data_IF_556304018426
#
_entry.id   IF_556304018426
#
_cell.length_a   1.000
_cell.length_b   1.000
_cell.length_c   1.000
_cell.angle_alpha   90.00
_cell.angle_beta   90.00
_cell.angle_gamma   90.00
#
_symmetry.space_group_name_H-M   'P 1'
#
loop_
_entity.id
_entity.type
_entity.pdbx_description
1 polymer ?
#
# COMPACT_ATOMS: atom_id res chain seq x y z
N UNK A 1 -3.25 10.65 28.23
CA UNK A 1 -3.06 9.82 28.25
C UNK A 1 -2.16 9.15 27.22
N UNK A 2 -1.02 8.94 27.49
CA UNK A 2 0.06 8.62 26.31
C UNK A 2 0.19 7.53 25.77
N UNK A 3 -0.46 6.87 24.44
CA UNK A 3 -0.38 5.81 24.17
C UNK A 3 1.31 5.64 23.19
N UNK A 4 1.88 4.87 23.75
CA UNK A 4 3.38 3.70 23.75
C UNK A 4 2.61 2.87 22.16
N UNK A 5 2.79 3.75 21.24
CA UNK A 5 2.85 3.06 20.32
C UNK A 5 3.50 1.72 19.75
N UNK A 6 4.10 0.64 20.73
CA UNK A 6 5.26 -0.41 19.63
C UNK A 6 5.48 0.00 18.17
N UNK A 7 6.49 0.44 17.88
CA UNK A 7 6.87 0.75 16.56
C UNK A 7 8.20 -0.46 16.50
N UNK A 8 7.78 -1.82 16.14
CA UNK A 8 8.66 -2.85 15.50
C UNK A 8 8.64 -2.19 14.34
N UNK A 9 9.33 -1.38 13.48
CA UNK A 9 9.07 -0.68 11.79
C UNK A 9 10.05 -2.01 11.38
N UNK A 10 9.52 -3.22 10.95
CA UNK A 10 10.43 -4.16 9.93
C UNK A 10 10.75 -3.52 8.74
N UNK A 11 12.03 -3.22 8.73
CA UNK A 11 12.90 -2.35 7.23
C UNK A 11 13.56 -3.36 6.75
N UNK A 12 13.11 -3.18 5.27
CA UNK A 12 13.21 -4.43 4.22
C UNK A 12 14.45 -3.68 3.65
N UNK A 13 15.27 -4.90 3.71
CA UNK A 13 16.87 -4.55 3.25
C UNK A 13 16.96 -4.69 1.60
N UNK A 14 17.58 -3.50 0.75
CA UNK A 14 17.46 -2.64 -0.17
C UNK A 14 17.68 -4.56 -1.10
N UNK A 15 18.19 -5.65 -1.03
CA UNK A 15 18.32 -6.58 -2.08
C UNK A 15 16.94 -7.50 -1.45
N UNK A 16 15.92 -6.98 -0.69
CA UNK A 16 14.71 -8.29 -0.29
C UNK A 16 13.76 -7.57 -1.24
N UNK A 17 13.66 -6.19 -1.18
CA UNK A 17 12.95 -5.42 -2.32
C UNK A 17 13.32 -5.52 -3.46
N UNK A 18 14.61 -5.59 -4.23
CA UNK A 18 14.80 -6.48 -5.72
C UNK A 18 14.53 -7.56 -5.98
N UNK A 19 14.63 -8.64 -4.73
CA UNK A 19 13.74 -9.82 -5.47
C UNK A 19 12.44 -9.87 -5.26
N UNK A 20 11.76 -8.67 -4.39
CA UNK A 20 10.18 -8.40 -4.29
C UNK A 20 9.32 -8.07 -5.77
N UNK A 21 10.61 -6.98 -6.23
CA UNK A 21 9.85 -6.78 -7.89
C UNK A 21 10.35 -7.32 -8.58
N UNK A 22 11.34 -8.75 -8.82
CA UNK A 22 11.49 -9.80 -9.74
C UNK A 22 9.88 -10.41 -9.56
N UNK A 23 10.04 -10.91 -8.59
CA UNK A 23 8.56 -11.58 -8.25
C UNK A 23 7.63 -11.01 -8.95
N UNK A 24 6.95 -10.12 -8.87
CA UNK A 24 6.07 -9.02 -9.36
C UNK A 24 5.71 -8.84 -11.01
N UNK A 25 6.87 -8.85 -11.54
CA UNK A 25 6.79 -8.63 -12.95
C UNK A 25 6.82 -10.51 -13.31
N UNK A 26 7.02 -10.80 -13.08
CA UNK A 26 6.71 -12.54 -13.59
C UNK A 26 4.93 -12.62 -13.65
N UNK A 27 4.60 -12.39 -12.56
CA UNK A 27 3.07 -12.89 -11.99
C UNK A 27 2.37 -14.33 -11.94
N UNK A 28 3.75 -15.13 -11.47
CA UNK A 28 3.63 -16.75 -11.57
C UNK A 28 4.35 -16.89 -10.04
N UNK A 29 3.63 -18.50 -9.82
CA UNK A 29 4.63 -19.29 -8.75
C UNK A 29 5.85 -19.71 -9.18
N UNK A 30 6.75 -19.59 -7.94
CA UNK A 30 8.01 -19.66 -8.46
C UNK A 30 9.00 -20.61 -7.78
N UNK A 31 9.79 -21.43 -8.27
CA UNK A 31 10.26 -22.53 -7.29
C UNK A 31 11.48 -21.54 -6.75
N UNK A 32 12.08 -22.31 -5.90
CA UNK A 32 13.47 -21.80 -5.72
C UNK A 32 14.58 -21.65 -6.87
N UNK A 33 14.40 -23.12 -7.47
CA UNK A 33 15.50 -22.65 -8.31
C UNK A 33 15.53 -21.61 -9.61
N UNK A 34 13.67 -21.54 -9.63
CA UNK A 34 13.44 -20.14 -10.81
C UNK A 34 13.89 -19.06 -10.30
N UNK A 35 14.07 -18.56 -8.89
CA UNK A 35 14.45 -17.67 -8.37
C UNK A 35 15.47 -17.79 -8.38
N UNK A 36 16.84 -18.71 -7.69
CA UNK A 36 18.24 -18.99 -7.85
C UNK A 36 18.47 -18.43 -9.86
N UNK A 37 17.79 -18.72 -10.39
CA UNK A 37 18.22 -18.41 -11.92
C UNK A 37 18.54 -16.93 -12.45
N UNK A 38 16.87 -16.54 -11.76
CA UNK A 38 16.66 -15.33 -12.04
C UNK A 38 17.23 -14.62 -11.33
N UNK A 39 17.65 -14.23 -9.81
CA UNK A 39 17.98 -13.24 -8.60
C UNK A 39 19.24 -13.59 -9.08
N UNK A 40 19.86 -14.66 -9.79
CA UNK A 40 21.45 -14.34 -9.70
C UNK A 40 22.19 -14.40 -8.03
N UNK A 41 21.33 -14.63 -7.39
CA UNK A 41 22.03 -14.86 -5.95
C UNK A 41 23.00 -15.82 -5.45
N UNK A 42 23.64 -16.08 -4.59
CA UNK A 42 23.84 -17.27 -3.80
C UNK A 42 22.89 -17.94 -3.25
N UNK A 43 22.32 -19.52 -3.12
CA UNK A 43 21.59 -20.17 -2.67
C UNK A 43 21.47 -19.55 -0.88
N UNK A 44 22.27 -19.17 -0.21
CA UNK A 44 22.01 -19.33 1.13
C UNK A 44 21.55 -17.42 1.34
N UNK A 45 22.58 -16.39 0.38
CA UNK A 45 21.42 -15.59 -0.12
C UNK A 45 20.47 -15.59 -0.41
N UNK A 46 19.56 -16.03 -1.43
CA UNK A 46 18.00 -16.13 -1.49
C UNK A 46 17.40 -16.61 -0.40
N UNK A 47 17.98 -17.97 0.34
CA UNK A 47 16.88 -19.13 1.10
C UNK A 47 16.92 -17.51 2.52
N UNK A 48 17.79 -16.27 2.87
CA UNK A 48 17.78 -15.88 3.48
C UNK A 48 16.65 -14.36 3.35
N UNK A 49 17.28 -14.13 2.30
CA UNK A 49 15.69 -13.19 1.69
C UNK A 49 14.48 -13.34 1.50
N UNK A 50 14.09 -14.97 0.75
CA UNK A 50 12.86 -15.38 0.98
C UNK A 50 12.24 -15.65 2.11
N UNK A 51 12.97 -15.98 3.39
CA UNK A 51 12.99 -16.17 4.54
C UNK A 51 12.07 -14.73 5.31
N UNK A 52 12.67 -13.86 5.21
CA UNK A 52 12.61 -12.32 5.49
C UNK A 52 11.44 -11.75 4.90
N UNK A 53 10.68 -11.86 3.43
CA UNK A 53 10.09 -11.75 2.71
C UNK A 53 8.82 -12.70 2.81
N UNK A 54 9.28 -13.79 3.48
CA UNK A 54 7.77 -14.79 4.24
C UNK A 54 7.37 -14.21 5.62
N UNK A 55 8.54 -14.09 6.01
CA UNK A 55 8.16 -13.73 7.59
C UNK A 55 7.54 -12.05 7.82
N UNK A 56 7.26 -11.25 6.69
CA UNK A 56 7.22 -10.04 6.69
C UNK A 56 5.67 -9.70 5.73
N UNK A 57 5.21 -11.21 5.39
CA UNK A 57 3.89 -11.74 4.73
C UNK A 57 3.91 -10.88 3.16
N UNK A 58 4.85 -10.78 3.00
CA UNK A 58 5.08 -10.33 1.39
C UNK A 58 5.04 -11.28 0.48
N UNK A 59 5.62 -12.65 0.53
CA UNK A 59 5.49 -13.81 0.03
C UNK A 59 4.85 -15.06 0.93
N UNK A 60 4.50 -15.79 0.23
CA UNK A 60 3.74 -17.35 0.54
C UNK A 60 3.84 -18.12 0.27
N UNK A 61 4.68 -19.30 0.48
CA UNK A 61 5.01 -20.39 0.44
C UNK A 61 3.50 -21.30 -0.06
N UNK A 62 3.56 -22.11 -1.17
CA UNK A 62 2.48 -23.27 -1.25
C UNK A 62 3.16 -23.89 -2.12
N UNK A 63 3.00 -25.21 -2.09
CA UNK A 63 3.65 -26.46 -2.72
C UNK A 63 4.83 -26.74 -2.74
N UNK A 64 5.85 -25.94 -1.95
CA UNK A 64 7.26 -25.67 -2.45
C UNK A 64 7.25 -24.54 -3.50
N UNK A 65 6.32 -23.92 -3.18
CA UNK A 65 6.76 -22.35 -4.86
C UNK A 65 6.46 -21.12 -4.12
N UNK A 66 6.63 -20.24 -4.48
CA UNK A 66 7.01 -18.62 -3.49
C UNK A 66 5.90 -17.80 -4.91
N UNK A 67 4.76 -17.22 -3.94
CA UNK A 67 3.58 -16.36 -4.25
C UNK A 67 3.40 -15.30 -3.68
N UNK A 68 3.59 -14.14 -4.71
CA UNK A 68 3.63 -12.92 -4.09
C UNK A 68 2.08 -12.53 -3.56
N UNK A 69 1.97 -12.04 -2.31
CA UNK A 69 0.67 -11.62 -1.07
C UNK A 69 0.06 -10.45 -2.07
N UNK A 70 -1.41 -10.50 -1.42
CA UNK A 70 -2.13 -9.03 -1.72
C UNK A 70 -1.40 -7.51 -1.18
N UNK A 71 -0.51 -8.41 0.65
CA UNK A 71 -0.12 -7.09 1.20
C UNK A 71 0.99 -6.83 -0.21
N UNK A 72 2.22 -7.65 -0.68
CA UNK A 72 2.90 -6.98 -1.55
C UNK A 72 2.74 -6.32 -2.70
N UNK A 73 1.05 -6.66 -3.23
CA UNK A 73 0.44 -5.81 -4.21
C UNK A 73 0.40 -4.67 -3.97
N UNK A 74 -0.21 -4.83 -2.89
CA UNK A 74 -0.61 -3.51 -2.30
C UNK A 74 1.00 -2.09 -2.42
N UNK A 75 1.65 -2.48 -2.01
CA UNK A 75 3.09 -1.69 -1.50
C UNK A 75 3.75 -1.65 -2.52
N UNK A 76 3.57 -2.76 -3.50
CA UNK A 76 4.43 -2.33 -4.98
C UNK A 76 3.62 -1.49 -5.76
N UNK A 77 1.92 -1.33 -5.73
CA UNK A 77 1.65 -0.65 -6.24
C UNK A 77 1.54 1.24 -5.63
N UNK A 78 2.03 1.18 -4.87
CA UNK A 78 2.64 2.21 -3.87
C UNK A 78 4.00 2.67 -4.71
N UNK A 79 4.38 1.80 -4.51
CA UNK A 79 5.48 2.11 -5.08
C UNK A 79 6.02 2.97 -6.46
N UNK A 80 4.92 2.09 -7.43
CA UNK A 80 5.04 2.83 -8.82
C UNK A 80 4.11 4.37 -8.76
N UNK A 81 3.32 4.41 -7.83
CA UNK A 81 2.39 5.34 -7.52
C UNK A 81 2.30 6.43 -6.76
N UNK A 82 3.15 6.29 -5.50
CA UNK A 82 3.14 7.12 -4.55
C UNK A 82 3.42 8.70 -4.31
N UNK A 83 3.71 9.17 -5.23
CA UNK A 83 4.58 9.94 -5.85
C UNK A 83 3.25 10.67 -6.96
N UNK A 84 2.54 10.14 -7.49
CA UNK A 84 1.49 10.63 -8.22
C UNK A 84 0.49 11.79 -7.84
N UNK A 85 1.01 12.86 -7.82
CA UNK A 85 0.01 14.17 -7.83
C UNK A 85 -1.29 14.15 -8.96
N UNK A 86 -2.14 14.60 -8.97
CA UNK A 86 -2.95 14.72 -9.83
C UNK A 86 -3.60 16.21 -10.05
N UNK A 87 -3.76 17.11 -11.07
CA UNK A 87 -4.54 18.08 -11.04
C UNK A 87 -5.46 18.61 -10.19
N UNK A 88 -5.74 19.86 -10.45
CA UNK A 88 -6.78 20.50 -9.51
C UNK A 88 -8.22 20.25 -9.71
N UNK A 89 -8.57 20.21 -11.17
CA UNK A 89 -10.21 19.50 -11.87
C UNK A 89 -10.22 17.95 -11.13
N UNK A 90 -8.73 17.17 -11.11
CA UNK A 90 -9.29 15.85 -10.70
C UNK A 90 -9.07 15.14 -9.30
N UNK A 91 -8.64 16.91 -8.24
CA UNK A 91 -8.32 16.62 -7.16
C UNK A 91 -10.09 16.09 -6.43
N UNK A 92 -9.76 14.98 -5.65
CA UNK A 92 -10.82 14.71 -4.90
C UNK A 92 -11.29 16.01 -3.53
N UNK A 93 -12.30 15.89 -3.32
CA UNK A 93 -13.25 16.86 -2.35
C UNK A 93 -13.80 15.71 -1.57
N UNK A 94 -14.16 16.05 -0.36
CA UNK A 94 -14.81 15.51 0.59
C UNK A 94 -16.23 16.45 0.87
N UNK A 95 -17.61 15.92 0.70
CA UNK A 95 -18.50 16.66 1.24
C UNK A 95 -18.91 16.04 2.61
N UNK A 96 -19.76 17.11 3.31
CA UNK A 96 -19.89 16.84 4.48
C UNK A 96 -21.53 15.78 4.08
N UNK A 97 -22.70 15.73 5.51
CA UNK A 97 -23.32 15.41 5.32
C UNK A 97 -24.55 15.69 4.64
N UNK A 98 -24.31 17.22 4.24
CA UNK A 98 -25.46 17.98 3.83
C UNK A 98 -25.12 18.25 2.26
N UNK A 99 -23.74 17.21 1.47
CA UNK A 99 -23.48 17.60 0.20
C UNK A 99 -22.63 18.57 0.12
N UNK A 100 -21.94 19.79 0.94
CA UNK A 100 -21.52 20.80 0.98
C UNK A 100 -20.17 20.17 0.90
N UNK A 101 -18.98 20.87 0.29
CA UNK A 101 -17.98 20.56 0.06
C UNK A 101 -16.92 21.05 0.80
N UNK A 102 -16.12 19.90 1.81
CA UNK A 102 -14.80 20.55 2.38
C UNK A 102 -14.06 21.48 2.10
N UNK A 103 -13.18 22.45 2.22
CA UNK A 103 -12.48 23.02 1.46
C UNK A 103 -11.09 22.70 2.12
N UNK A 104 -11.08 21.15 1.39
CA UNK A 104 -9.79 20.43 1.86
C UNK A 104 -9.84 19.53 0.34
N UNK A 105 -8.46 20.01 -0.44
CA UNK A 105 -8.53 19.56 -2.06
C UNK A 105 -7.27 18.09 -1.47
N UNK A 106 -7.82 17.19 -1.97
CA UNK A 106 -6.64 16.00 -1.87
C UNK A 106 -6.60 15.32 -3.28
N UNK A 107 -5.10 15.62 -3.81
CA UNK A 107 -4.13 15.25 -4.87
C UNK A 107 -3.61 14.30 -4.82
N UNK A 108 -3.37 13.63 -4.06
CA UNK A 108 -2.41 12.55 -3.78
C UNK A 108 -2.74 11.55 -2.84
N UNK A 109 -2.42 10.27 -2.36
CA UNK A 109 -2.62 9.55 -1.62
C UNK A 109 -2.30 9.75 -0.37
N UNK A 110 -0.66 10.85 -0.02
CA UNK A 110 -0.37 11.03 0.99
C UNK A 110 -1.17 12.16 1.59
N UNK A 111 -1.64 12.84 0.86
CA UNK A 111 -2.76 14.24 1.54
C UNK A 111 -4.06 13.27 1.77
N UNK A 112 -4.19 12.01 1.41
CA UNK A 112 -5.30 11.43 1.88
C UNK A 112 -5.14 10.91 3.20
N UNK A 113 -4.01 10.40 3.94
CA UNK A 113 -3.10 9.91 4.62
C UNK A 113 -3.38 10.79 5.47
N UNK A 114 -2.85 12.13 5.43
CA UNK A 114 -2.93 13.13 6.44
C UNK A 114 -4.37 13.94 6.63
N UNK A 115 -4.86 13.90 5.60
CA UNK A 115 -6.45 14.58 5.82
C UNK A 115 -7.34 13.17 6.92
N UNK A 116 -6.41 12.13 6.88
CA UNK A 116 -7.12 11.03 7.55
C UNK A 116 -7.68 11.00 9.08
N UNK A 117 -5.58 10.71 9.06
CA UNK A 117 -4.93 10.65 10.32
C UNK A 117 -5.09 11.90 11.43
N UNK A 118 -5.24 13.16 10.85
CA UNK A 118 -5.07 14.28 11.90
C UNK A 118 -6.49 14.78 11.79
N UNK A 119 -7.40 13.90 11.13
CA UNK A 119 -9.06 14.77 11.37
C UNK A 119 -9.24 16.01 11.06
N UNK A 120 -8.24 15.92 9.72
CA UNK A 120 -8.95 17.25 9.02
C UNK A 120 -10.37 16.68 8.61
N UNK A 121 -10.44 15.70 8.09
CA UNK A 121 -12.36 14.99 7.91
C UNK A 121 -12.65 13.98 8.83
N UNK A 122 -14.03 14.08 9.24
CA UNK A 122 -14.29 13.29 10.37
C UNK A 122 -13.98 11.72 9.97
N UNK A 123 -13.99 11.15 10.52
CA UNK A 123 -14.26 9.28 10.18
C UNK A 123 -15.50 8.78 9.40
N UNK A 124 -16.86 9.49 9.90
CA UNK A 124 -17.95 9.38 9.34
C UNK A 124 -18.04 9.68 7.98
N UNK A 125 -16.95 10.59 7.53
CA UNK A 125 -17.32 11.14 6.26
C UNK A 125 -16.56 10.10 5.36
N UNK A 126 -15.06 10.08 5.70
CA UNK A 126 -14.55 9.23 5.25
C UNK A 126 -15.31 7.58 4.73
N UNK A 127 -15.78 7.10 6.26
CA UNK A 127 -16.82 5.65 5.93
C UNK A 127 -17.73 6.24 4.61
N UNK A 128 -18.38 7.25 5.24
CA UNK A 128 -19.90 7.28 4.04
C UNK A 128 -19.31 7.22 2.76
N UNK A 129 -17.71 8.51 2.59
CA UNK A 129 -17.48 8.18 1.20
C UNK A 129 -17.32 7.33 0.13
N UNK A 130 -16.29 6.09 1.55
CA UNK A 130 -16.11 4.82 0.68
C UNK A 130 -17.50 4.15 0.54
N UNK A 131 -17.93 4.04 1.61
CA UNK A 131 -19.29 3.10 1.28
C UNK A 131 -20.16 3.68 0.04
N UNK A 132 -20.35 4.61 -0.54
CA UNK A 132 -20.84 5.26 -1.80
C UNK A 132 -20.15 5.01 -2.84
N UNK A 133 -18.51 4.78 -2.83
CA UNK A 133 -17.96 4.25 -3.68
C UNK A 133 -17.07 5.33 -4.45
N UNK A 134 -17.18 6.93 -4.15
CA UNK A 134 -16.83 7.68 -4.19
C UNK A 134 -15.33 7.98 -4.09
N UNK A 135 -15.25 7.76 -3.09
CA UNK A 135 -13.46 7.49 -2.77
C UNK A 135 -12.55 6.74 -3.19
N UNK A 136 -12.96 5.62 -3.51
CA UNK A 136 -12.37 4.25 -4.10
C UNK A 136 -12.72 4.98 -5.72
N UNK A 137 -13.44 4.85 -6.48
CA UNK A 137 -13.54 5.47 -7.86
C UNK A 137 -12.18 6.64 -8.40
N UNK A 138 -12.11 7.46 -7.41
CA UNK A 138 -11.43 8.43 -7.47
C UNK A 138 -10.12 8.13 -7.22
N UNK A 139 -9.44 7.09 -6.56
CA UNK A 139 -8.28 6.36 -5.88
C UNK A 139 -8.13 5.01 -7.28
N UNK A 140 -8.49 4.71 -8.01
CA UNK A 140 -9.02 3.90 -8.68
C UNK A 140 -8.15 4.83 -10.32
N UNK A 141 -9.23 5.93 -10.42
CA UNK A 141 -9.67 6.63 -12.17
C UNK A 141 -8.70 7.69 -11.74
N UNK A 142 -8.40 8.40 -11.18
CA UNK A 142 -7.74 9.55 -11.34
C UNK A 142 -6.54 9.16 -10.90
N UNK A 143 -6.12 8.28 -9.55
CA UNK A 143 -4.94 8.09 -9.51
C UNK A 143 -4.36 6.62 -9.97
N UNK A 144 -4.86 5.59 -9.84
CA UNK A 144 -4.99 4.80 -11.14
C UNK A 144 -4.19 3.55 -10.37
N UNK A 145 -4.72 3.90 -8.38
CA UNK A 145 -4.72 2.97 -7.40
C UNK A 145 -5.56 2.32 -7.16
N UNK A 146 -5.46 0.81 -8.25
CA UNK A 146 -6.83 0.18 -7.98
C UNK A 146 -6.67 -0.95 -6.73
N UNK A 147 -5.55 -1.29 -6.62
CA UNK A 147 -5.72 -2.31 -5.51
C UNK A 147 -5.76 -1.66 -4.21
N UNK A 148 -5.33 -0.12 -4.28
CA UNK A 148 -5.25 0.33 -3.06
C UNK A 148 -6.72 0.58 -2.95
N UNK A 149 -7.58 1.11 -4.00
CA UNK A 149 -9.27 1.18 -3.57
C UNK A 149 -9.72 -0.06 -3.53
N UNK A 150 -9.12 -1.16 -4.09
CA UNK A 150 -10.14 -2.38 -3.81
C UNK A 150 -9.78 -2.71 -2.27
N UNK A 151 -8.39 -2.31 -1.55
CA UNK A 151 -8.46 -2.75 -0.20
C UNK A 151 -9.50 -1.94 0.91
N UNK A 152 -9.12 -0.64 0.39
CA UNK A 152 -9.82 0.28 1.28
C UNK A 152 -11.38 0.06 1.03
N UNK A 153 -12.08 -0.43 -0.07
CA UNK A 153 -13.57 -0.85 0.03
C UNK A 153 -13.93 -1.95 0.48
N UNK A 154 -13.42 -2.85 1.10
CA UNK A 154 -13.52 -3.81 1.91
C UNK A 154 -13.42 -3.39 3.62
N UNK A 155 -13.39 -2.67 3.74
CA UNK A 155 -13.00 -1.77 5.12
C UNK A 155 -13.64 -0.64 5.34
N UNK A 156 -14.36 -0.93 6.89
CA UNK A 156 -15.32 0.13 7.44
C UNK A 156 -14.86 0.72 8.74
N UNK A 157 -13.53 0.18 9.21
CA UNK A 157 -12.99 0.81 10.25
C UNK A 157 -11.72 1.78 10.07
N UNK A 158 -11.50 2.84 10.63
CA UNK A 158 -11.04 4.07 10.17
C UNK A 158 -9.29 3.73 10.95
N UNK A 159 -9.20 3.08 11.31
CA UNK A 159 -7.64 2.52 11.69
C UNK A 159 -7.24 1.27 10.97
N UNK A 160 -8.42 0.79 10.65
CA UNK A 160 -7.34 -0.19 9.44
C UNK A 160 -7.51 0.55 7.60
N UNK A 161 -8.46 1.28 7.80
CA UNK A 161 -7.60 1.99 6.32
C UNK A 161 -6.66 2.96 6.57
N UNK A 162 -6.53 3.89 8.09
CA UNK A 162 -5.12 4.54 8.37
C UNK A 162 -4.11 3.18 8.03
N UNK A 163 -4.35 2.19 8.19
CA UNK A 163 -3.01 1.17 8.07
C UNK A 163 -3.03 0.63 6.78
N UNK A 164 -4.08 0.56 5.90
CA UNK A 164 -3.95 0.18 4.52
C UNK A 164 -3.43 1.59 3.84
N UNK A 165 -3.82 2.80 4.18
CA UNK A 165 -3.27 3.96 3.37
C UNK A 165 -1.21 4.34 3.80
N UNK A 166 -1.15 3.55 5.16
CA UNK A 166 0.41 3.94 5.84
C UNK A 166 1.53 3.03 5.24
N UNK A 167 0.71 1.46 4.73
CA UNK A 167 1.44 0.17 4.27
C UNK A 167 1.73 0.89 2.86
N UNK A 168 0.83 1.55 2.06
CA UNK A 168 0.67 1.73 0.89
C UNK A 168 1.71 3.21 0.60
N UNK A 169 2.12 3.86 1.69
CA UNK A 169 2.91 5.30 1.44
C UNK A 169 4.31 4.90 2.11
N UNK A 170 4.45 3.82 3.29
CA UNK A 170 5.86 3.35 3.98
C UNK A 170 6.70 3.21 2.87
N UNK A 171 6.41 2.50 1.66
CA UNK A 171 7.40 1.86 0.56
C UNK A 171 8.45 2.84 0.28
N UNK A 172 7.98 4.53 0.28
CA UNK A 172 8.62 5.54 -0.44
C UNK A 172 9.01 6.18 0.68
N UNK A 173 9.49 6.64 2.12
CA UNK A 173 9.46 7.10 3.19
C UNK A 173 11.24 6.84 3.31
N UNK A 174 11.63 5.41 2.49
CA UNK A 174 12.47 5.05 2.89
C UNK A 174 13.89 5.69 1.96
N UNK A 175 13.07 5.78 0.95
CA UNK A 175 14.25 6.64 -0.23
C UNK A 175 15.02 8.28 -0.29
N UNK A 176 14.82 8.75 0.86
CA UNK A 176 15.31 9.74 1.01
C UNK A 176 15.98 9.88 2.67
N UNK A 177 16.62 9.34 2.52
CA UNK A 177 17.93 9.56 4.36
C UNK A 177 19.39 9.31 3.26
#
# INVERSE_FOLDING_TARGET
MYYTISRECVTMGMSSKRLLKLLSNVGTELSFNDLLTMSGLSPSTLRKYIKELVEMGYIVEKNGRYVISEKAKLVLEGEKLGHKIVSRDAAYLFTDEKGLPLPLMIDSVEKLYIAVKYGFVSPEIVVEHIARGYLTKWLSEALGAHILAKHISNTKNIEEILKILEEYIEYHVQATR
#
